data_IF_633036522072
#
_entry.id   IF_633036522072
#
_cell.length_a   1.000
_cell.length_b   1.000
_cell.length_c   1.000
_cell.angle_alpha   90.00
_cell.angle_beta   90.00
_cell.angle_gamma   90.00
#
_symmetry.space_group_name_H-M   'P 1'
#
loop_
_entity.id
_entity.type
_entity.pdbx_description
1 polymer ?
#
# COMPACT_ATOMS: atom_id res chain seq x y z
N UNK A 1 6.73 13.16 -33.30
CA UNK A 1 7.01 11.91 -32.65
C UNK A 1 5.59 11.37 -32.23
N UNK A 2 4.74 10.34 -32.08
CA UNK A 2 3.86 9.96 -31.92
C UNK A 2 3.73 10.11 -30.60
N UNK A 3 2.99 10.60 -29.37
CA UNK A 3 3.43 10.48 -28.10
C UNK A 3 3.35 8.71 -27.78
N UNK A 4 4.02 7.85 -27.38
CA UNK A 4 3.72 6.72 -27.07
C UNK A 4 2.53 6.74 -25.76
N UNK A 5 1.28 6.22 -26.48
CA UNK A 5 0.04 5.69 -25.20
C UNK A 5 0.75 5.12 -23.91
N UNK A 6 0.51 5.43 -23.33
CA UNK A 6 1.21 4.90 -21.68
C UNK A 6 -0.25 4.12 -21.15
N UNK A 7 -0.62 2.55 -20.72
CA UNK A 7 -1.81 2.37 -20.75
C UNK A 7 -1.63 2.28 -19.05
N UNK A 8 -0.90 2.20 -18.56
CA UNK A 8 -0.64 2.41 -17.21
C UNK A 8 0.12 2.82 -16.63
N UNK A 9 0.60 3.14 -15.42
CA UNK A 9 2.25 3.24 -14.44
C UNK A 9 3.30 2.05 -14.55
N UNK A 10 2.78 1.63 -14.51
CA UNK A 10 3.71 0.51 -14.86
C UNK A 10 4.13 0.38 -16.64
N UNK A 11 3.58 -0.16 -17.35
CA UNK A 11 3.61 0.42 -18.89
C UNK A 11 4.48 1.58 -19.09
N UNK A 12 4.64 2.36 -18.12
CA UNK A 12 5.25 4.18 -18.19
C UNK A 12 6.57 3.55 -18.00
N UNK A 13 6.77 2.85 -16.69
CA UNK A 13 8.18 2.23 -16.14
C UNK A 13 8.95 1.18 -17.46
N UNK A 14 7.89 0.89 -17.75
CA UNK A 14 8.69 -0.19 -18.47
C UNK A 14 9.25 0.51 -19.61
N UNK A 15 8.60 0.86 -20.38
CA UNK A 15 9.10 1.92 -21.93
C UNK A 15 10.15 2.87 -21.11
N UNK A 16 9.89 3.63 -20.10
CA UNK A 16 10.77 4.16 -19.66
C UNK A 16 12.36 3.96 -19.44
N UNK A 17 12.28 2.30 -18.94
CA UNK A 17 13.25 1.76 -18.69
C UNK A 17 14.16 0.99 -20.17
N UNK A 18 13.03 0.77 -21.09
CA UNK A 18 13.62 0.54 -22.14
C UNK A 18 14.32 1.68 -23.04
N UNK A 19 13.58 2.81 -22.79
CA UNK A 19 14.16 3.85 -23.51
C UNK A 19 16.00 4.30 -22.64
N UNK A 20 15.85 4.04 -21.71
CA UNK A 20 16.90 4.78 -20.69
C UNK A 20 18.30 3.68 -21.14
N UNK A 21 17.82 2.66 -21.82
CA UNK A 21 19.04 1.54 -22.62
C UNK A 21 19.40 1.95 -23.93
N UNK A 22 18.76 2.80 -24.48
CA UNK A 22 18.99 3.22 -25.55
C UNK A 22 19.84 4.84 -25.59
N UNK A 23 19.26 5.64 -24.74
CA UNK A 23 19.22 6.77 -24.19
C UNK A 23 21.01 7.39 -23.68
N UNK A 24 21.20 6.31 -22.03
CA UNK A 24 22.15 6.52 -21.83
C UNK A 24 23.96 6.14 -22.04
N UNK A 25 23.60 5.08 -23.09
CA UNK A 25 24.95 4.87 -23.71
C UNK A 25 24.74 5.89 -25.51
N UNK A 26 24.29 6.31 -25.41
CA UNK A 26 24.50 7.26 -26.97
C UNK A 26 25.27 8.65 -26.66
N UNK A 27 26.31 8.86 -26.93
CA UNK A 27 27.13 9.52 -27.34
C UNK A 27 25.93 11.37 -27.53
N UNK A 28 26.10 12.49 -26.17
CA UNK A 28 25.66 13.46 -26.47
C UNK A 28 26.53 14.70 -26.58
N UNK A 29 26.44 15.20 -27.99
CA UNK A 29 26.91 16.05 -28.66
C UNK A 29 27.31 17.83 -27.80
N UNK A 30 26.30 17.77 -26.75
CA UNK A 30 26.78 18.81 -25.64
C UNK A 30 27.73 18.32 -24.78
N UNK A 31 27.48 16.81 -24.01
CA UNK A 31 28.59 16.28 -23.26
C UNK A 31 29.95 15.67 -23.68
N UNK A 32 29.77 15.62 -24.94
CA UNK A 32 31.21 15.08 -25.75
C UNK A 32 31.39 13.34 -25.04
N UNK A 33 30.46 13.18 -24.63
CA UNK A 33 30.34 11.41 -24.03
C UNK A 33 29.28 11.15 -24.11
N UNK A 34 29.01 9.64 -23.34
CA UNK A 34 27.85 9.23 -23.22
C UNK A 34 27.63 9.55 -21.61
N UNK A 35 26.47 9.61 -21.19
CA UNK A 35 26.16 9.85 -19.65
C UNK A 35 26.30 9.22 -18.95
N UNK A 36 26.57 7.56 -19.74
CA UNK A 36 26.76 6.55 -18.59
C UNK A 36 28.40 6.51 -18.51
N UNK A 37 29.21 7.37 -19.15
CA UNK A 37 30.58 7.04 -18.92
C UNK A 37 30.82 7.45 -17.86
N UNK A 38 30.17 8.80 -17.50
CA UNK A 38 29.70 9.81 -16.48
C UNK A 38 29.80 9.48 -15.43
N UNK A 39 28.81 8.57 -14.91
CA UNK A 39 28.30 7.82 -14.08
C UNK A 39 29.34 7.62 -12.50
N UNK A 40 29.82 6.51 -13.18
CA UNK A 40 30.93 6.07 -12.52
C UNK A 40 31.71 7.16 -11.43
N UNK A 41 32.49 7.95 -12.76
CA UNK A 41 32.76 8.90 -11.97
C UNK A 41 32.24 10.10 -10.82
N UNK A 42 31.41 9.99 -11.20
CA UNK A 42 30.14 11.59 -10.61
C UNK A 42 29.71 10.30 -9.01
N UNK A 43 29.99 9.17 -9.20
CA UNK A 43 29.37 8.23 -8.02
C UNK A 43 30.92 8.27 -7.18
N UNK A 44 31.70 8.49 -7.86
CA UNK A 44 32.97 8.23 -6.88
C UNK A 44 33.08 9.42 -5.78
N UNK A 45 32.66 10.78 -6.69
CA UNK A 45 32.80 11.95 -5.79
C UNK A 45 31.63 11.74 -5.50
N UNK A 46 30.88 11.36 -5.01
CA UNK A 46 29.86 11.66 -3.70
C UNK A 46 30.42 11.15 -2.73
N UNK A 47 29.34 11.50 -1.53
CA UNK A 47 29.52 11.31 -0.29
C UNK A 47 28.79 9.67 -0.26
N UNK A 48 29.22 9.06 1.07
CA UNK A 48 28.32 7.55 1.18
C UNK A 48 27.16 8.22 1.97
N UNK A 49 25.95 7.17 1.28
CA UNK A 49 24.89 7.86 2.08
C UNK A 49 24.36 7.01 3.30
N UNK A 50 23.68 8.01 4.40
CA UNK A 50 24.11 7.70 5.72
C UNK A 50 22.89 6.35 6.20
N UNK A 51 23.68 5.59 6.79
CA UNK A 51 23.01 4.53 7.21
C UNK A 51 22.03 4.18 7.69
N UNK A 52 20.99 5.02 8.05
CA UNK A 52 19.80 5.25 8.61
C UNK A 52 19.05 5.56 6.78
N UNK A 53 18.32 4.73 6.34
CA UNK A 53 17.51 5.17 5.13
C UNK A 53 16.19 6.60 5.34
N UNK A 54 16.07 7.06 4.38
CA UNK A 54 15.26 8.36 5.04
C UNK A 54 14.12 8.14 5.32
N UNK A 55 12.85 8.27 6.08
CA UNK A 55 11.88 8.35 6.04
C UNK A 55 11.19 8.38 4.54
N UNK A 56 10.47 7.47 3.49
CA UNK A 56 9.92 8.05 2.87
C UNK A 56 8.36 7.51 2.64
N UNK A 57 7.33 8.25 1.73
CA UNK A 57 5.82 8.00 1.71
C UNK A 57 5.59 8.64 2.60
N UNK A 58 4.17 8.72 2.97
CA UNK A 58 2.79 9.46 3.55
C UNK A 58 2.60 8.39 5.17
N UNK A 59 2.92 8.97 6.27
CA UNK A 59 2.19 8.73 7.15
C UNK A 59 1.14 9.92 8.13
N UNK A 60 0.34 9.25 8.28
CA UNK A 60 -1.30 10.01 8.99
C UNK A 60 -1.65 9.43 9.86
N UNK A 61 -1.57 10.25 11.08
CA UNK A 61 -2.40 9.46 12.62
C UNK A 61 -3.94 10.13 12.95
N UNK A 62 -4.86 9.24 12.85
CA UNK A 62 -6.09 9.71 13.08
C UNK A 62 -6.59 8.94 14.38
N UNK A 63 -8.11 9.28 14.57
CA UNK A 63 -9.37 8.64 15.01
C UNK A 63 -9.71 7.44 13.92
N UNK A 64 -9.89 6.34 13.94
CA UNK A 64 -11.15 6.00 13.03
C UNK A 64 -12.54 6.95 12.92
N UNK A 65 -12.80 7.02 12.18
CA UNK A 65 -14.45 7.82 11.95
C UNK A 65 -15.72 6.74 12.54
N UNK A 66 -16.47 7.29 12.45
CA UNK A 66 -17.80 6.01 12.43
C UNK A 66 -18.23 5.57 11.06
N UNK A 67 -18.23 6.36 10.09
CA UNK A 67 -18.15 5.74 8.60
C UNK A 67 -17.01 4.85 7.85
N UNK A 68 -16.18 4.01 9.12
CA UNK A 68 -14.89 3.34 8.64
C UNK A 68 -14.30 3.44 7.60
N UNK A 69 -13.95 4.94 7.48
CA UNK A 69 -13.48 5.34 6.20
C UNK A 69 -12.12 6.05 6.43
N UNK A 70 -10.97 5.86 5.54
CA UNK A 70 -9.83 6.97 5.50
C UNK A 70 -9.63 7.82 4.32
N UNK A 71 -9.68 9.07 4.20
CA UNK A 71 -9.21 9.85 2.92
C UNK A 71 -7.90 10.14 3.03
N UNK A 72 -7.51 9.40 1.74
CA UNK A 72 -5.90 9.80 1.26
C UNK A 72 -6.05 10.01 0.24
N UNK A 73 -5.03 11.12 -0.43
CA UNK A 73 -5.19 11.64 -1.81
C UNK A 73 -6.39 11.48 -3.06
N UNK A 74 -7.65 12.33 -1.94
CA UNK A 74 -9.03 12.19 -2.42
C UNK A 74 -9.62 10.78 -3.00
N UNK A 75 -9.39 9.93 -2.60
CA UNK A 75 -9.69 8.30 -2.47
C UNK A 75 -10.07 8.24 -0.92
N UNK A 76 -11.32 7.37 -0.82
CA UNK A 76 -11.70 6.76 0.13
C UNK A 76 -11.30 4.89 0.57
N UNK A 77 -10.69 4.85 1.48
CA UNK A 77 -10.33 3.19 1.66
C UNK A 77 -10.84 2.92 2.99
N UNK A 78 -11.72 1.76 2.93
CA UNK A 78 -12.71 1.07 4.03
C UNK A 78 -11.23 0.53 4.84
N UNK A 79 -11.71 0.87 5.82
CA UNK A 79 -11.28 0.09 7.17
C UNK A 79 -11.75 -0.80 8.24
N UNK A 80 -11.26 -1.85 9.04
CA UNK A 80 -11.88 -2.93 9.62
C UNK A 80 -12.90 -1.56 10.68
N UNK A 81 -13.85 -2.67 10.38
CA UNK A 81 -15.35 -1.73 11.52
C UNK A 81 -14.57 -1.71 13.24
N UNK A 82 -14.09 -3.22 13.50
CA UNK A 82 -13.35 -3.41 14.76
C UNK A 82 -12.56 -2.63 15.29
N UNK A 83 -11.77 -1.16 15.11
CA UNK A 83 -11.47 -0.31 15.29
C UNK A 83 -11.92 0.93 15.48
N UNK A 84 -12.87 1.33 15.05
CA UNK A 84 -13.99 2.58 14.88
C UNK A 84 -13.96 3.15 16.55
N UNK A 85 -13.34 4.33 16.44
CA UNK A 85 -13.28 5.37 17.85
C UNK A 85 -11.37 5.08 18.02
N UNK A 86 -11.33 4.10 17.70
CA UNK A 86 -9.80 3.97 18.35
C UNK A 86 -8.45 5.03 17.52
N UNK A 87 -7.27 4.99 18.01
CA UNK A 87 -6.51 5.61 16.97
C UNK A 87 -5.80 4.70 16.46
N UNK A 88 -5.30 5.11 14.52
CA UNK A 88 -5.55 4.28 13.52
C UNK A 88 -3.95 5.42 13.21
N UNK A 89 -2.42 5.11 12.71
CA UNK A 89 -1.78 4.99 11.62
C UNK A 89 -1.72 4.84 10.52
N UNK A 90 -2.03 5.73 9.22
CA UNK A 90 -2.29 5.62 7.56
C UNK A 90 -0.66 5.78 7.28
N UNK A 91 -0.32 4.67 6.72
CA UNK A 91 1.14 4.84 6.07
C UNK A 91 0.93 4.20 4.71
N UNK A 92 0.97 5.55 3.67
CA UNK A 92 1.09 5.19 2.39
C UNK A 92 2.78 5.31 1.22
N UNK A 93 2.81 4.21 0.59
CA UNK A 93 3.57 4.51 -0.03
C UNK A 93 3.20 4.42 -1.73
N UNK A 94 4.18 3.88 -2.82
CA UNK A 94 3.51 4.21 -3.79
C UNK A 94 2.84 3.50 -4.35
N UNK A 95 2.15 1.90 -4.09
CA UNK A 95 1.61 0.88 -4.29
C UNK A 95 0.85 0.41 -3.63
N UNK A 96 0.42 0.90 -2.05
CA UNK A 96 -0.22 0.46 -1.20
C UNK A 96 -0.15 1.62 -0.03
N UNK A 97 -1.72 1.13 0.23
CA UNK A 97 -2.04 1.97 1.47
C UNK A 97 -2.26 1.44 2.59
N UNK A 98 -1.84 1.18 3.95
CA UNK A 98 -1.48 0.47 5.10
C UNK A 98 -2.41 0.85 6.30
N UNK A 99 -3.15 0.31 6.54
CA UNK A 99 -3.78 1.25 8.23
C UNK A 99 -3.61 0.21 9.24
N UNK A 100 -2.38 0.84 10.54
CA UNK A 100 -2.20 0.08 11.56
C UNK A 100 -3.24 0.69 12.59
N UNK A 101 -3.38 -0.35 13.19
CA UNK A 101 -3.81 0.20 14.88
C UNK A 101 -3.39 -0.33 16.28
N UNK A 102 -2.49 0.03 17.27
CA UNK A 102 -2.01 -0.76 18.20
C UNK A 102 -0.55 -1.63 17.98
N UNK A 103 -0.34 -0.91 16.33
CA UNK A 103 1.20 -1.87 15.57
C UNK A 103 0.70 -2.59 14.90
N UNK A 104 -1.06 -3.11 14.80
CA UNK A 104 -1.11 -4.53 14.06
C UNK A 104 -1.90 -4.18 12.72
N UNK A 105 -1.57 -4.66 11.57
CA UNK A 105 -2.50 -4.03 10.15
C UNK A 105 -3.79 -4.11 10.77
N UNK A 106 -4.61 -3.42 10.26
CA UNK A 106 -6.60 -3.43 10.38
C UNK A 106 -6.82 -2.98 8.60
N UNK A 107 -6.35 -2.64 7.69
CA UNK A 107 -6.47 -2.32 5.95
C UNK A 107 -5.13 -2.26 5.53
N UNK A 108 -5.26 -3.02 4.14
CA UNK A 108 -4.48 -3.23 3.24
C UNK A 108 -4.86 -3.04 2.09
N UNK A 109 -4.52 -1.88 1.59
CA UNK A 109 -5.09 -1.91 -0.11
C UNK A 109 -3.83 -1.57 -1.06
N UNK A 110 -4.43 -1.62 -2.03
CA UNK A 110 -3.40 -1.55 -3.27
C UNK A 110 -3.74 0.05 -3.13
N UNK A 111 -2.11 1.24 -3.53
CA UNK A 111 -2.67 2.76 -3.46
C UNK A 111 -3.36 3.08 -4.76
N UNK A 112 -4.80 3.85 -4.79
CA UNK A 112 -5.37 4.44 -6.30
C UNK A 112 -4.79 5.70 -6.76
N UNK A 113 -4.31 5.61 -7.90
CA UNK A 113 -3.81 7.15 -8.18
C UNK A 113 -4.74 8.15 -9.19
N UNK A 114 -6.01 7.14 -9.22
CA UNK A 114 -7.42 7.94 -9.40
C UNK A 114 -7.63 8.72 -8.42
N UNK A 115 -8.94 9.65 -8.86
CA UNK A 115 -9.53 10.36 -7.68
C UNK A 115 -10.63 9.94 -7.32
N UNK A 116 -11.39 10.67 -5.96
CA UNK A 116 -13.07 10.43 -5.27
C UNK A 116 -13.20 8.49 -5.88
N UNK A 117 -12.38 7.67 -5.36
CA UNK A 117 -12.64 6.42 -5.75
C UNK A 117 -12.88 6.03 -4.22
N UNK A 118 -13.78 5.17 -3.94
CA UNK A 118 -14.04 4.31 -2.30
C UNK A 118 -13.64 2.95 -3.23
N UNK A 119 -12.08 2.73 -2.24
CA UNK A 119 -11.79 1.30 -1.98
C UNK A 119 -12.37 0.68 -1.25
N UNK A 120 -13.17 -0.02 -0.69
CA UNK A 120 -13.80 -1.28 -0.01
C UNK A 120 -12.64 -2.62 -0.45
N UNK A 121 -12.18 -2.93 1.01
CA UNK A 121 -11.59 -4.18 1.02
C UNK A 121 -12.44 -5.08 0.94
N UNK A 122 -12.38 -5.61 0.15
CA UNK A 122 -13.08 -7.77 0.34
C UNK A 122 -12.95 -8.52 0.81
N UNK A 123 -11.62 -7.94 1.42
CA UNK A 123 -10.73 -9.25 2.24
C UNK A 123 -10.65 -8.92 3.61
N UNK A 124 -11.58 -8.90 4.54
CA UNK A 124 -11.74 -9.72 5.87
C UNK A 124 -13.33 -10.44 6.07
N UNK A 125 -13.60 -11.52 5.30
CA UNK A 125 -14.13 -12.27 5.56
C UNK A 125 -12.80 -12.70 6.77
N UNK A 126 -13.13 -13.11 8.21
CA UNK A 126 -12.65 -13.60 9.44
C UNK A 126 -12.61 -15.43 8.61
N UNK A 127 -11.87 -16.23 8.57
CA UNK A 127 -12.01 -17.64 8.58
C UNK A 127 -13.43 -17.97 9.15
N UNK A 128 -14.25 -18.29 8.11
CA UNK A 128 -15.49 -19.15 8.76
C UNK A 128 -15.38 -20.20 9.79
N UNK A 129 -15.59 -19.82 11.38
CA UNK A 129 -15.00 -21.01 12.64
C UNK A 129 -16.24 -21.88 11.68
N UNK A 130 -16.16 -22.89 11.11
CA UNK A 130 -17.34 -24.35 10.79
C UNK A 130 -17.49 -24.62 12.11
N UNK A 131 -18.78 -24.17 12.49
CA UNK A 131 -19.82 -24.51 13.15
C UNK A 131 -19.66 -25.90 13.53
N UNK A 132 -18.59 -26.32 14.14
CA UNK A 132 -18.37 -27.80 14.85
C UNK A 132 -19.88 -28.15 15.62
N UNK A 133 -20.86 -28.78 14.96
CA UNK A 133 -22.12 -29.14 15.47
C UNK A 133 -21.49 -30.18 16.88
N UNK A 134 -21.63 -29.90 17.23
CA UNK A 134 -22.09 -30.38 18.66
C UNK A 134 -23.25 -30.10 19.85
N UNK A 135 -24.13 -30.18 19.25
CA UNK A 135 -25.81 -30.75 20.50
C UNK A 135 -25.45 -31.71 20.67
N UNK A 136 -25.45 -32.55 22.16
CA UNK A 136 -26.86 -33.11 22.08
C UNK A 136 -27.48 -32.68 23.43
N UNK A 137 -28.47 -33.20 23.48
CA UNK A 137 -30.06 -33.25 23.50
C UNK A 137 -30.59 -32.64 24.53
N UNK A 138 -31.63 -32.04 24.30
CA UNK A 138 -33.07 -31.70 25.32
C UNK A 138 -33.81 -32.59 25.64
N UNK A 139 -33.36 -33.03 26.76
CA UNK A 139 -34.83 -33.91 28.08
C UNK A 139 -34.25 -34.29 28.91
N UNK A 140 -34.59 -33.99 30.29
CA UNK A 140 -36.27 -33.64 30.87
C UNK A 140 -35.90 -33.31 31.84
N UNK A 141 -36.63 -32.92 32.45
CA UNK A 141 -37.60 -32.88 33.93
C UNK A 141 -36.69 -32.87 35.18
N UNK A 142 -37.04 -31.96 36.39
CA UNK A 142 -36.97 -32.50 37.83
C UNK A 142 -37.61 -33.36 38.08
N UNK A 143 -37.91 -33.88 39.38
CA UNK A 143 -37.78 -33.49 40.50
C UNK A 143 -36.81 -33.38 41.73
N UNK A 144 -36.63 -33.10 42.74
CA UNK A 144 -36.18 -33.28 44.20
C UNK A 144 -37.60 -34.44 45.08
N UNK A 145 -36.99 -35.40 45.85
CA UNK A 145 -37.50 -34.39 47.33
C UNK A 145 -36.48 -36.29 47.95
N UNK A 146 -36.12 -36.00 49.03
CA UNK A 146 -36.18 -35.39 50.42
C UNK A 146 -34.95 -35.12 51.87
#
# INVERSE_FOLDING_TARGET
MPSAALASPEDFNTQLAGRLQVANPRRKRVLGCAPAERVGADRQAMMALPPVPPTVGWADASRLPRDHYIRLDSNDYSVHPGVIGRRIEARADLVRVCVLSDGQVVADHPRCWARHQTLTNQSTQPPRRRCASSAPPCCAAAPNPR
#
